data_IF_536873933445
#
_entry.id   IF_536873933445
#
_cell.length_a   1.000
_cell.length_b   1.000
_cell.length_c   1.000
_cell.angle_alpha   90.00
_cell.angle_beta   90.00
_cell.angle_gamma   90.00
#
_symmetry.space_group_name_H-M   'P 1'
#
loop_
_entity.id
_entity.type
_entity.pdbx_description
1 polymer ?
#
# COMPACT_ATOMS: atom_id res chain seq x y z
N UNK A 1 15.31 8.09 22.21
CA UNK A 1 14.77 8.05 21.05
C UNK A 1 14.34 8.59 20.56
N UNK A 2 14.00 9.99 19.50
CA UNK A 2 12.90 10.82 19.07
C UNK A 2 11.81 10.01 17.86
N UNK A 3 10.83 9.96 18.97
CA UNK A 3 9.61 9.30 18.24
C UNK A 3 9.15 10.41 17.71
N UNK A 4 9.18 10.25 16.00
CA UNK A 4 8.49 10.70 15.33
C UNK A 4 6.90 10.86 15.36
N UNK A 5 6.22 11.84 15.30
CA UNK A 5 4.82 12.06 14.78
C UNK A 5 4.68 11.48 13.45
N UNK A 6 3.38 10.64 12.79
CA UNK A 6 3.85 10.23 11.66
C UNK A 6 3.23 11.66 10.51
N UNK A 7 3.04 12.26 10.85
CA UNK A 7 2.97 13.75 9.44
C UNK A 7 4.94 13.81 9.83
N UNK A 8 5.61 14.06 10.98
CA UNK A 8 7.11 14.45 10.87
C UNK A 8 7.35 13.14 9.91
N UNK A 9 7.43 12.02 10.33
CA UNK A 9 7.96 10.52 9.43
C UNK A 9 7.49 10.72 8.30
N UNK A 10 6.64 11.21 7.29
CA UNK A 10 6.22 11.78 5.76
C UNK A 10 6.95 13.37 5.31
N UNK A 11 6.85 13.76 6.25
CA UNK A 11 7.47 15.29 5.44
C UNK A 11 9.28 14.70 5.72
N UNK A 12 9.62 13.81 6.20
CA UNK A 12 11.10 13.26 6.27
C UNK A 12 11.60 12.46 5.01
N UNK A 13 10.17 11.48 4.76
CA UNK A 13 10.34 10.81 3.76
C UNK A 13 10.11 11.69 2.57
N UNK A 14 9.55 12.81 2.51
CA UNK A 14 9.19 13.50 1.30
C UNK A 14 10.76 13.96 0.98
N UNK A 15 10.98 14.65 2.16
CA UNK A 15 12.33 15.72 2.39
C UNK A 15 13.47 14.89 1.45
N UNK A 16 13.88 13.50 1.64
CA UNK A 16 14.59 12.79 1.72
C UNK A 16 14.83 12.48 0.25
N UNK A 17 13.46 11.76 -0.28
CA UNK A 17 13.34 11.28 -1.46
C UNK A 17 13.04 12.24 -2.59
N UNK A 18 12.38 13.29 -2.41
CA UNK A 18 12.60 14.36 -3.07
C UNK A 18 13.92 15.34 -3.51
N UNK A 19 14.66 15.24 -2.70
CA UNK A 19 15.77 16.24 -2.53
C UNK A 19 17.06 15.22 -3.14
N UNK A 20 16.36 13.76 -2.77
CA UNK A 20 17.37 12.42 -3.71
C UNK A 20 17.25 12.74 -5.32
N UNK A 21 16.10 13.06 -5.60
CA UNK A 21 15.38 13.18 -6.88
C UNK A 21 16.05 13.94 -7.95
N UNK A 22 17.02 14.90 -7.59
CA UNK A 22 18.04 15.42 -8.24
C UNK A 22 19.58 14.46 -9.11
N UNK A 23 19.38 13.17 -8.49
CA UNK A 23 19.88 12.12 -9.28
C UNK A 23 18.82 10.94 -10.11
N UNK A 24 19.01 10.70 -11.37
CA UNK A 24 17.97 10.13 -11.79
C UNK A 24 18.19 8.44 -11.76
N UNK A 25 17.77 8.06 -10.86
CA UNK A 25 17.76 6.47 -10.63
C UNK A 25 16.17 6.29 -10.64
N UNK A 26 15.03 7.21 -11.03
CA UNK A 26 13.89 6.53 -12.15
C UNK A 26 14.52 5.38 -13.26
N UNK A 27 14.58 4.73 -13.00
CA UNK A 27 15.14 3.59 -14.24
C UNK A 27 14.15 3.50 -15.06
N UNK A 28 14.22 3.75 -16.68
CA UNK A 28 13.43 3.37 -17.40
C UNK A 28 12.48 1.97 -17.21
N UNK A 29 13.43 0.58 -16.54
CA UNK A 29 12.88 -0.52 -16.68
C UNK A 29 11.58 -0.77 -15.35
N UNK A 30 11.84 -0.04 -14.17
CA UNK A 30 11.02 0.63 -12.95
C UNK A 30 9.47 0.97 -13.81
N UNK A 31 10.09 2.07 -14.39
CA UNK A 31 8.56 2.22 -15.11
C UNK A 31 8.10 1.24 -15.70
N UNK A 32 8.78 1.13 -16.77
CA UNK A 32 8.23 -0.65 -17.48
C UNK A 32 7.57 -1.17 -16.95
N UNK A 33 8.18 -2.02 -15.37
CA UNK A 33 7.56 -3.17 -15.45
C UNK A 33 6.36 -2.90 -14.43
N UNK A 34 6.35 -1.78 -13.36
CA UNK A 34 4.91 -0.68 -13.17
C UNK A 34 4.09 -1.29 -14.24
N UNK A 35 4.20 -0.35 -15.25
CA UNK A 35 3.07 -0.34 -16.59
C UNK A 35 2.72 -1.66 -17.09
N UNK A 36 3.66 -2.69 -16.83
CA UNK A 36 3.22 -4.11 -17.20
C UNK A 36 2.30 -4.71 -16.37
N UNK A 37 2.34 -4.29 -15.32
CA UNK A 37 1.60 -4.89 -14.50
C UNK A 37 0.60 -4.45 -13.90
N UNK A 38 0.71 -3.12 -14.27
CA UNK A 38 -0.99 -2.27 -14.20
C UNK A 38 -1.64 -2.88 -15.58
N UNK A 39 -1.59 -2.93 -16.64
CA UNK A 39 -2.14 -3.93 -17.85
C UNK A 39 -2.38 -4.98 -18.05
N UNK A 40 -2.34 -6.08 -16.22
CA UNK A 40 -2.62 -7.25 -16.08
C UNK A 40 -3.64 -7.48 -15.35
N UNK A 41 -4.62 -7.60 -16.66
CA UNK A 41 -6.48 -7.93 -16.35
C UNK A 41 -6.77 -7.06 -15.38
N UNK A 42 -7.79 -6.62 -15.17
CA UNK A 42 -8.74 -5.52 -14.25
C UNK A 42 -9.49 -6.11 -12.91
N UNK A 43 -9.21 -7.61 -12.76
CA UNK A 43 -9.40 -8.36 -11.50
C UNK A 43 -8.58 -9.19 -10.86
N UNK A 44 -7.33 -8.46 -11.37
CA UNK A 44 -6.18 -8.69 -10.42
C UNK A 44 -5.50 -8.20 -8.90
N UNK A 45 -6.06 -6.80 -9.33
CA UNK A 45 -5.57 -5.90 -7.70
C UNK A 45 -6.72 -5.83 -6.92
N UNK A 46 -7.82 -6.51 -6.86
CA UNK A 46 -8.97 -7.17 -5.92
C UNK A 46 -7.86 -8.40 -4.87
N UNK A 47 -7.02 -9.02 -5.80
CA UNK A 47 -6.44 -10.29 -5.43
C UNK A 47 -5.04 -9.96 -4.76
N UNK A 48 -4.76 -8.65 -5.21
CA UNK A 48 -3.59 -8.17 -4.40
C UNK A 48 -3.36 -7.06 -3.17
N UNK A 49 -5.02 -6.08 -3.29
CA UNK A 49 -5.71 -6.16 -1.97
C UNK A 49 -6.27 -7.46 -0.99
N UNK A 50 -6.50 -8.50 -1.26
CA UNK A 50 -7.01 -9.46 -0.63
C UNK A 50 -5.80 -9.83 0.20
N UNK A 51 -4.74 -9.98 -0.33
CA UNK A 51 -2.94 -10.55 -0.59
C UNK A 51 -2.07 -9.40 0.73
N UNK A 52 -2.45 -7.97 0.53
CA UNK A 52 -2.19 -7.08 1.31
C UNK A 52 -3.10 -6.92 2.62
N UNK A 53 -4.27 -7.12 3.11
CA UNK A 53 -5.13 -7.93 3.95
C UNK A 53 -4.67 -8.90 4.60
N UNK A 54 -4.11 -10.08 4.20
CA UNK A 54 -3.40 -11.13 4.22
C UNK A 54 -2.44 -11.17 5.53
N UNK A 55 -1.71 -10.44 4.98
CA UNK A 55 0.08 -9.75 5.31
C UNK A 55 -0.16 -9.53 6.25
N UNK A 56 -0.98 -8.52 6.82
CA UNK A 56 -1.09 -7.17 8.01
C UNK A 56 -1.02 -7.81 9.29
N UNK A 57 -0.83 -7.12 10.28
CA UNK A 57 -0.46 -7.65 12.13
C UNK A 57 -2.08 -6.70 12.19
N UNK A 58 -2.73 -7.86 13.21
CA UNK A 58 -3.95 -7.87 13.36
C UNK A 58 -3.39 -8.20 15.38
N UNK A 59 -4.37 -7.88 15.65
CA UNK A 59 -4.16 -8.12 17.54
C UNK A 59 -4.78 -8.94 17.95
N UNK A 60 -4.26 -10.33 18.50
CA UNK A 60 -4.25 -11.57 19.04
C UNK A 60 -5.98 -11.64 19.20
N UNK A 61 -6.66 -10.67 20.08
CA UNK A 61 -8.16 -10.88 20.38
C UNK A 61 -8.69 -10.49 19.24
N UNK A 62 -8.61 -10.10 17.93
CA UNK A 62 -9.70 -9.52 16.93
C UNK A 62 -9.28 -10.92 15.74
N UNK A 63 -10.54 -11.08 14.86
CA UNK A 63 -10.76 -11.78 14.05
C UNK A 63 -10.51 -10.81 12.74
N UNK A 64 -9.21 -10.87 11.98
CA UNK A 64 -9.27 -10.34 10.49
C UNK A 64 -10.55 -9.83 10.17
N UNK A 65 -10.26 -9.35 9.41
CA UNK A 65 -11.92 -8.69 8.78
C UNK A 65 -11.51 -7.62 7.31
N UNK A 66 -11.99 -8.40 5.66
CA UNK A 66 -11.66 -7.15 5.00
C UNK A 66 -13.07 -6.75 4.03
N UNK A 67 -13.67 -5.72 3.99
CA UNK A 67 -14.84 -5.39 3.68
C UNK A 67 -14.57 -4.57 1.74
N UNK A 68 -14.96 -4.89 1.23
CA UNK A 68 -15.54 -4.25 -0.25
C UNK A 68 -16.68 -3.14 -0.05
N UNK A 69 -16.58 -1.72 -0.25
CA UNK A 69 -17.88 -1.13 -0.18
C UNK A 69 -18.07 -0.50 -1.49
N UNK A 70 -18.60 -0.34 -2.78
CA UNK A 70 -18.96 0.75 -3.56
C UNK A 70 -19.77 1.16 -3.82
N UNK A 71 -19.20 3.13 -3.79
CA UNK A 71 -20.50 4.04 -3.79
C UNK A 71 -20.12 4.63 -4.56
N UNK A 72 -21.63 5.91 -5.08
CA UNK A 72 -21.33 6.87 -6.04
C UNK A 72 -21.06 8.22 -5.43
N UNK A 73 -20.81 8.05 -4.00
CA UNK A 73 -20.20 9.35 -3.49
C UNK A 73 -18.51 9.35 -3.79
N UNK A 74 -18.54 10.86 -4.34
CA UNK A 74 -16.99 11.01 -4.59
C UNK A 74 -16.25 11.85 -3.09
N UNK A 75 -16.08 10.29 -2.03
CA UNK A 75 -15.72 10.85 -1.01
C UNK A 75 -13.75 11.21 -0.86
N UNK A 76 -13.69 11.14 -2.07
CA UNK A 76 -11.96 11.47 -2.39
C UNK A 76 -11.61 12.99 -2.86
N UNK A 77 -13.03 13.53 -3.22
CA UNK A 77 -13.44 14.78 -3.63
C UNK A 77 -12.52 15.09 -5.17
N UNK A 78 -12.12 13.52 -5.61
CA UNK A 78 -11.02 13.78 -7.18
C UNK A 78 -12.12 13.98 -8.28
N UNK A 79 -13.28 14.15 -8.40
CA UNK A 79 -14.03 13.99 -9.43
C UNK A 79 -14.73 12.55 -9.93
N UNK A 80 -14.54 11.66 -8.71
CA UNK A 80 -14.55 10.27 -9.49
C UNK A 80 -16.42 9.79 -9.71
N UNK A 81 -16.74 9.11 -10.26
CA UNK A 81 -18.20 8.34 -10.94
C UNK A 81 -18.68 7.22 -9.04
N UNK A 82 -17.79 7.17 -9.33
CA UNK A 82 -17.54 5.60 -7.90
C UNK A 82 -16.43 5.97 -7.05
N UNK A 83 -16.86 5.41 -5.87
CA UNK A 83 -15.42 5.14 -5.11
C UNK A 83 -15.58 3.41 -4.21
N UNK A 84 -14.55 2.71 -5.02
CA UNK A 84 -14.26 1.94 -3.83
C UNK A 84 -13.11 2.25 -2.40
N UNK A 85 -14.18 1.66 -1.57
CA UNK A 85 -13.89 1.66 -0.29
C UNK A 85 -13.59 0.36 0.19
N UNK A 86 -12.20 0.21 1.00
CA UNK A 86 -11.49 -1.24 1.40
C UNK A 86 -10.79 -1.01 3.03
N UNK A 87 -11.85 -1.45 3.59
CA UNK A 87 -11.68 -1.61 5.27
C UNK A 87 -11.19 -2.97 5.56
N UNK A 88 -10.43 -2.85 6.83
CA UNK A 88 -9.84 -3.89 7.59
C UNK A 88 -9.48 -3.72 8.71
N UNK A 89 -9.25 -4.20 9.44
CA UNK A 89 -9.61 -3.96 11.25
C UNK A 89 -7.45 -4.31 11.60
N UNK A 90 -6.57 -3.76 11.16
CA UNK A 90 -5.32 -3.90 11.25
C UNK A 90 -5.23 -2.96 12.10
N UNK A 91 -3.95 -3.28 12.61
CA UNK A 91 -3.27 -2.14 13.95
C UNK A 91 -2.74 -0.97 13.48
N UNK A 92 -2.72 -0.75 12.01
CA UNK A 92 -2.20 0.32 11.55
C UNK A 92 -0.75 0.43 10.81
N UNK A 93 -0.53 1.62 10.64
CA UNK A 93 0.57 1.20 9.82
C UNK A 93 1.81 2.14 10.80
N UNK A 94 2.87 1.02 11.02
CA UNK A 94 4.07 1.17 11.90
C UNK A 94 5.00 2.32 10.51
N UNK A 95 5.77 3.15 11.29
CA UNK A 95 6.99 3.56 10.70
C UNK A 95 7.92 3.05 9.68
N UNK A 96 8.12 1.96 10.07
CA UNK A 96 8.28 0.79 8.72
C UNK A 96 7.52 0.04 7.44
N UNK A 97 6.17 0.03 7.91
CA UNK A 97 5.52 -0.17 7.31
C UNK A 97 5.19 1.17 5.78
N UNK A 98 5.26 2.36 6.46
CA UNK A 98 5.54 3.92 5.68
C UNK A 98 6.46 3.75 4.69
N UNK A 99 8.16 3.21 5.63
CA UNK A 99 9.29 3.46 4.78
C UNK A 99 8.98 2.54 3.62
N UNK A 100 8.68 1.53 3.95
CA UNK A 100 8.26 0.19 2.46
C UNK A 100 7.68 0.32 1.69
N UNK A 101 6.12 0.76 1.99
CA UNK A 101 5.42 1.35 0.71
C UNK A 101 6.48 2.56 -0.13
N UNK A 102 6.63 2.94 0.50
CA UNK A 102 6.90 4.79 -0.30
C UNK A 102 8.48 4.27 -0.72
N UNK A 103 8.84 2.81 -0.83
CA UNK A 103 10.43 2.57 -1.19
C UNK A 103 9.78 1.66 -2.76
N UNK A 104 10.58 2.54 -3.82
CA UNK A 104 9.92 2.00 -4.87
C UNK A 104 11.79 1.06 -5.42
N UNK A 105 11.35 -0.50 -5.49
CA UNK A 105 12.38 -1.63 -5.52
C UNK A 105 12.30 -2.82 -4.35
N UNK A 106 11.39 -2.92 -3.24
CA UNK A 106 11.75 -3.37 -1.94
C UNK A 106 10.67 -4.18 -1.72
N UNK A 107 9.95 -4.51 -2.48
CA UNK A 107 9.13 -5.35 -2.10
C UNK A 107 9.74 -6.88 -1.62
N UNK A 108 9.63 -6.67 -0.09
CA UNK A 108 10.18 -7.69 0.49
C UNK A 108 9.79 -9.18 0.57
N UNK A 109 8.41 -9.58 -0.11
CA UNK A 109 8.05 -10.48 0.01
C UNK A 109 8.43 -11.72 -1.37
N UNK A 110 9.66 -11.75 -1.21
CA UNK A 110 9.94 -13.25 -1.91
C UNK A 110 9.58 -14.40 -1.18
N UNK A 111 8.45 -15.15 -1.78
CA UNK A 111 8.50 -16.72 -0.85
C UNK A 111 7.47 -17.31 0.04
N UNK A 112 6.52 -16.63 0.54
CA UNK A 112 5.62 -17.16 1.02
C UNK A 112 3.97 -17.09 0.29
N UNK A 113 4.24 -18.47 -0.32
CA UNK A 113 2.61 -19.02 -0.75
C UNK A 113 1.66 -19.73 0.32
N UNK A 114 1.21 -19.42 1.30
CA UNK A 114 0.65 -20.44 2.28
C UNK A 114 -0.83 -19.65 1.99
N UNK A 115 -1.79 -20.16 1.80
CA UNK A 115 -3.37 -19.70 1.07
C UNK A 115 -4.13 -19.64 2.64
N UNK A 116 -4.32 -18.18 2.94
CA UNK A 116 -5.78 -18.03 3.93
C UNK A 116 -5.91 -16.71 3.78
N UNK A 117 -7.40 -16.62 3.01
CA UNK A 117 -8.09 -15.06 2.13
C UNK A 117 -8.90 -14.64 3.67
N UNK A 118 -8.45 -14.54 4.55
CA UNK A 118 -9.00 -13.13 5.56
C UNK A 118 -9.69 -14.51 6.77
N UNK A 119 -9.10 -14.59 7.90
CA UNK A 119 -10.32 -15.15 8.33
C UNK A 119 -8.96 -15.68 9.80
#
# INVERSE_FOLDING_TARGET
MIMYSPKEHIEEIRRVKYCAARRPYLSHRSLKATTTRLNSKDSRFIFELIQNAEDNQYDEAVNPTLEFVMTSDDITATGAQATLLVFNNENGFSPTNIDSICDIHLSTKKGNRNTSYIG
#
